data_IF_936061710285
#
_entry.id   IF_936061710285
#
_cell.length_a   1.000
_cell.length_b   1.000
_cell.length_c   1.000
_cell.angle_alpha   90.00
_cell.angle_beta   90.00
_cell.angle_gamma   90.00
#
_symmetry.space_group_name_H-M   'P 1'
#
loop_
_entity.id
_entity.type
_entity.pdbx_description
1 polymer ?
#
# COMPACT_ATOMS: atom_id res chain seq x y z
N UNK A 1 -8.25 -10.01 -0.37
CA UNK A 1 -6.73 -10.82 -1.60
C UNK A 1 -6.36 -11.34 -0.99
N UNK A 2 -5.17 -12.05 -1.08
CA UNK A 2 -3.90 -12.18 -0.48
C UNK A 2 -3.32 -12.04 -1.62
N UNK A 3 -2.04 -11.28 -1.53
CA UNK A 3 -0.45 -10.95 -2.29
C UNK A 3 0.41 -11.09 -1.38
N UNK A 4 1.66 -11.42 -2.31
CA UNK A 4 2.77 -11.76 -1.97
C UNK A 4 3.66 -10.53 -2.26
N UNK A 5 4.19 -9.58 -1.40
CA UNK A 5 5.22 -8.56 -1.39
C UNK A 5 6.59 -9.49 -1.82
N UNK A 6 7.62 -8.98 -2.63
CA UNK A 6 8.77 -9.05 -2.38
C UNK A 6 9.31 -8.12 -2.06
N UNK A 7 10.87 -8.29 -1.66
CA UNK A 7 11.48 -7.33 -0.75
C UNK A 7 11.65 -5.70 -1.23
N UNK A 8 11.39 -5.27 -2.14
CA UNK A 8 11.26 -3.88 -2.78
C UNK A 8 9.98 -3.53 -2.08
N UNK A 9 8.80 -3.77 -2.38
CA UNK A 9 7.85 -3.39 -2.10
C UNK A 9 7.56 -3.54 -0.24
N UNK A 10 8.01 -4.58 0.15
CA UNK A 10 8.13 -5.05 2.08
C UNK A 10 8.46 -3.54 2.14
N UNK A 11 9.79 -3.41 1.62
CA UNK A 11 10.96 -2.19 2.07
C UNK A 11 10.54 -0.49 2.05
N UNK A 12 9.26 -0.43 1.21
CA UNK A 12 8.10 0.65 0.54
C UNK A 12 6.96 0.58 1.75
N UNK A 13 6.59 -0.73 2.00
CA UNK A 13 5.47 -0.83 2.99
C UNK A 13 5.88 0.05 4.45
N UNK A 14 7.26 -0.54 4.58
CA UNK A 14 7.96 -0.39 6.15
C UNK A 14 8.73 1.31 6.11
N UNK A 15 8.93 1.77 4.70
CA UNK A 15 9.62 2.88 5.08
C UNK A 15 9.29 3.72 6.05
N UNK A 16 9.72 4.54 6.36
CA UNK A 16 9.29 5.71 8.07
C UNK A 16 8.02 6.86 6.57
N UNK A 17 7.06 7.31 7.83
CA UNK A 17 6.56 8.17 6.81
C UNK A 17 5.81 9.44 8.25
N UNK A 18 6.57 10.67 8.59
CA UNK A 18 6.17 11.27 9.50
C UNK A 18 5.13 12.10 8.93
N UNK A 19 4.48 12.67 10.46
CA UNK A 19 3.21 13.25 10.62
C UNK A 19 1.90 12.17 10.73
N UNK A 20 0.57 12.38 10.83
CA UNK A 20 -0.71 11.89 11.08
C UNK A 20 -0.98 12.12 10.00
N UNK A 21 -1.65 11.41 9.53
CA UNK A 21 -3.18 11.64 8.89
C UNK A 21 -3.56 10.50 8.08
N UNK A 22 -4.60 10.46 6.91
CA UNK A 22 -5.28 8.96 6.09
C UNK A 22 -4.45 8.35 5.69
N UNK A 23 -3.09 8.97 5.14
CA UNK A 23 -2.34 8.23 4.69
C UNK A 23 -1.67 7.47 5.53
N UNK A 24 -1.36 7.74 6.55
CA UNK A 24 0.08 6.94 7.64
C UNK A 24 -1.23 6.33 8.78
N UNK A 25 -2.52 6.31 8.52
CA UNK A 25 -3.15 5.36 9.31
C UNK A 25 -3.50 4.24 8.02
N UNK A 26 -3.50 4.12 6.69
CA UNK A 26 -3.80 3.25 5.63
C UNK A 26 -1.82 2.83 5.88
N UNK A 27 -1.49 3.20 5.83
CA UNK A 27 0.11 2.24 5.73
C UNK A 27 0.23 1.78 7.07
N UNK A 28 -0.05 2.27 8.79
CA UNK A 28 -0.21 1.45 9.83
C UNK A 28 -1.18 -0.02 9.48
N UNK A 29 -1.97 0.47 9.24
CA UNK A 29 -3.43 -0.65 8.75
C UNK A 29 -2.71 -1.95 7.99
N UNK A 30 -1.66 -1.68 6.65
CA UNK A 30 -1.19 -2.92 5.89
C UNK A 30 -0.92 -3.34 6.31
N UNK A 31 0.54 -2.40 7.71
CA UNK A 31 1.53 -3.40 8.20
C UNK A 31 1.01 -4.02 8.86
N UNK A 32 -0.27 -4.15 9.81
CA UNK A 32 -0.43 -5.08 11.02
C UNK A 32 -1.53 -5.98 10.29
N UNK A 33 -1.74 -5.85 9.06
CA UNK A 33 -2.19 -7.06 7.79
C UNK A 33 -1.26 -7.89 7.67
N UNK A 34 0.02 -7.28 7.18
CA UNK A 34 1.36 -8.00 6.59
C UNK A 34 1.87 -9.29 7.27
N UNK A 35 2.00 -10.32 7.01
CA UNK A 35 2.68 -11.31 7.70
C UNK A 35 4.41 -10.72 7.11
N UNK A 36 5.05 -10.91 8.63
CA UNK A 36 6.89 -10.98 7.84
C UNK A 36 7.47 -12.41 7.73
N UNK A 37 6.84 -13.86 8.10
CA UNK A 37 7.44 -14.75 8.11
C UNK A 37 6.68 -15.50 6.16
N UNK A 38 5.78 -15.28 6.12
CA UNK A 38 5.19 -15.43 4.60
C UNK A 38 5.36 -14.55 3.48
N UNK A 39 5.23 -13.33 3.95
CA UNK A 39 5.46 -12.32 2.84
C UNK A 39 3.82 -11.74 2.69
N UNK A 40 3.37 -12.40 2.72
CA UNK A 40 1.66 -12.09 2.66
C UNK A 40 1.15 -11.03 3.33
N UNK A 41 0.57 -10.45 2.34
CA UNK A 41 -0.62 -9.02 2.78
C UNK A 41 -1.67 -9.27 2.72
N UNK A 42 -2.84 -9.20 3.62
CA UNK A 42 -4.18 -9.40 3.33
C UNK A 42 -5.00 -8.45 2.92
N UNK A 43 -5.59 -7.71 2.06
CA UNK A 43 -6.30 -7.02 1.49
C UNK A 43 -7.76 -7.49 1.97
N UNK A 44 -8.62 -6.34 2.48
CA UNK A 44 -10.01 -6.09 2.60
C UNK A 44 -10.00 -5.22 1.37
N UNK A 45 -11.56 -5.02 1.44
CA UNK A 45 -12.28 -4.05 0.64
C UNK A 45 -12.12 -2.41 0.68
N UNK A 46 -12.23 -2.59 1.95
CA UNK A 46 -11.86 -1.23 2.65
C UNK A 46 -10.64 -0.32 2.03
N UNK A 47 -9.38 -1.83 2.01
CA UNK A 47 -7.99 -1.40 1.35
C UNK A 47 -8.25 -1.22 -0.40
N UNK A 48 -9.15 -2.05 -1.02
CA UNK A 48 -9.35 -1.82 -2.37
C UNK A 48 -9.83 -0.55 -2.56
N UNK A 49 -10.67 0.28 -1.66
CA UNK A 49 -10.96 1.60 -2.02
C UNK A 49 -10.40 2.50 -1.79
N UNK A 50 -9.38 2.25 -0.65
CA UNK A 50 -8.40 3.49 -0.09
C UNK A 50 -7.13 3.66 -0.80
N UNK A 51 -6.41 2.03 -1.50
CA UNK A 51 -5.51 2.07 -1.73
C UNK A 51 -5.25 3.15 -3.30
N UNK A 52 -6.16 3.53 -4.47
CA UNK A 52 -6.44 3.69 -5.38
C UNK A 52 -6.78 5.23 -5.29
N UNK A 53 -7.64 5.44 -4.25
CA UNK A 53 -7.94 6.56 -3.72
C UNK A 53 -6.68 7.66 -3.29
N UNK A 54 -5.96 7.21 -2.66
CA UNK A 54 -4.53 7.42 -2.26
C UNK A 54 -3.84 8.11 -3.03
N UNK A 55 -3.51 6.49 -4.00
CA UNK A 55 -2.60 6.61 -5.20
C UNK A 55 -2.91 7.61 -6.42
N UNK A 56 -4.11 7.70 -6.63
CA UNK A 56 -4.47 8.89 -7.64
C UNK A 56 -5.05 10.13 -7.36
N UNK A 57 -5.43 10.10 -6.59
CA UNK A 57 -7.15 11.01 -6.40
C UNK A 57 -6.27 12.45 -5.94
N UNK A 58 -4.74 12.29 -5.24
CA UNK A 58 -4.00 13.30 -4.69
C UNK A 58 -2.80 13.83 -5.60
N UNK A 59 -2.51 15.02 -5.22
CA UNK A 59 -1.29 15.77 -5.89
C UNK A 59 -0.04 15.21 -6.50
N UNK A 60 -0.10 13.88 -6.46
CA UNK A 60 0.75 13.29 -7.07
C UNK A 60 2.19 13.22 -6.82
N UNK A 61 2.73 13.18 -5.89
CA UNK A 61 3.41 13.92 -4.69
C UNK A 61 3.96 11.69 -4.02
N UNK A 62 5.12 12.01 -3.44
CA UNK A 62 6.07 11.03 -3.14
C UNK A 62 5.23 9.94 -2.21
N UNK A 63 4.08 10.11 -1.67
CA UNK A 63 2.62 9.65 -1.20
C UNK A 63 1.89 8.21 -2.17
N UNK A 64 1.78 8.69 -2.72
CA UNK A 64 0.92 8.05 -4.22
C UNK A 64 2.17 7.28 -5.19
N UNK A 65 3.30 7.70 -5.50
CA UNK A 65 4.32 7.31 -5.51
C UNK A 65 4.91 6.03 -5.09
N UNK A 66 4.94 6.17 -3.94
CA UNK A 66 5.03 4.72 -2.75
C UNK A 66 3.41 3.79 -2.63
N UNK A 67 2.80 4.40 -3.02
CA UNK A 67 1.42 2.83 -3.33
C UNK A 67 1.50 2.20 -4.42
N UNK A 68 1.77 3.01 -5.53
CA UNK A 68 2.14 2.46 -6.69
C UNK A 68 3.43 1.65 -6.84
N UNK A 69 4.19 1.83 -6.54
CA UNK A 69 5.38 0.53 -5.88
C UNK A 69 5.48 -0.43 -5.13
N UNK A 70 4.19 0.10 -4.30
CA UNK A 70 4.04 -1.56 -3.58
C UNK A 70 2.76 -2.18 -3.83
N UNK A 71 2.44 -1.68 -5.29
CA UNK A 71 0.75 -1.95 -5.15
C UNK A 71 0.55 -2.73 -7.02
N UNK A 72 1.44 -2.03 -7.65
CA UNK A 72 1.31 -1.96 -9.09
C UNK A 72 1.06 -3.50 -9.66
N UNK A 73 1.88 -4.50 -9.73
CA UNK A 73 2.98 -5.32 -10.06
C UNK A 73 1.64 -6.93 -9.28
N UNK A 74 0.85 -6.56 -8.72
CA UNK A 74 -0.55 -7.28 -7.73
C UNK A 74 -1.72 -6.83 -8.55
N UNK A 75 -2.12 -5.52 -8.55
CA UNK A 75 -3.23 -4.75 -8.76
C UNK A 75 -3.44 -4.03 -10.27
N UNK A 76 -2.62 -4.16 -11.39
CA UNK A 76 -2.28 -3.38 -12.28
C UNK A 76 -1.99 -2.09 -12.28
N UNK A 77 -1.77 -1.38 -13.29
CA UNK A 77 -1.29 -0.01 -13.28
C UNK A 77 -2.39 1.00 -12.47
N UNK A 78 -3.28 0.72 -12.44
CA UNK A 78 -4.62 1.11 -11.58
C UNK A 78 -4.89 1.23 -10.55
N UNK A 79 -4.15 0.19 -10.00
CA UNK A 79 -4.18 -0.18 -8.24
C UNK A 79 -5.85 -0.75 -8.62
N UNK A 80 -6.19 -1.74 -9.04
CA UNK A 80 -7.56 -2.29 -9.06
C UNK A 80 -9.05 -1.28 -9.24
N UNK A 81 -8.78 -0.58 -9.91
CA UNK A 81 -10.06 0.40 -10.12
C UNK A 81 -9.79 0.67 -11.80
#
# INVERSE_FOLDING_TARGET
>A
MIIILNQNEESNLFKEVNGQGGFQSLLSRLRQQYNRQTRELRLTDQDFERIPRYAFDYGNGGFEGRLRSIFEQHLGPNLGR
#
